data_IF_735274288190
#
_entry.id   IF_735274288190
#
_cell.length_a   1.000
_cell.length_b   1.000
_cell.length_c   1.000
_cell.angle_alpha   90.00
_cell.angle_beta   90.00
_cell.angle_gamma   90.00
#
_symmetry.space_group_name_H-M   'P 1'
#
loop_
_entity.id
_entity.type
_entity.pdbx_description
1 polymer ?
#
# COMPACT_ATOMS: atom_id res chain seq x y z
N UNK A 1 -27.98 32.73 -4.07
CA UNK A 1 -27.53 32.84 -2.48
C UNK A 1 -26.16 32.83 -2.16
N UNK A 2 -25.82 34.01 -0.98
CA UNK A 2 -24.22 34.21 -0.92
C UNK A 2 -24.01 33.97 0.85
N UNK A 3 -25.03 33.35 1.44
CA UNK A 3 -25.11 32.57 2.83
C UNK A 3 -25.33 31.50 2.87
N UNK A 4 -24.64 30.69 3.19
CA UNK A 4 -25.05 29.12 3.77
C UNK A 4 -25.07 29.50 5.52
N UNK A 5 -26.63 29.29 5.99
CA UNK A 5 -26.75 29.44 7.22
C UNK A 5 -27.15 27.69 7.63
N UNK A 6 -26.66 27.56 8.81
CA UNK A 6 -26.73 26.04 9.31
C UNK A 6 -26.68 26.38 10.85
N UNK A 7 -28.10 25.43 11.54
CA UNK A 7 -27.98 25.13 12.63
C UNK A 7 -27.28 25.12 13.60
N UNK A 8 -26.39 24.00 13.49
CA UNK A 8 -25.50 23.13 13.88
C UNK A 8 -24.36 22.64 13.02
N UNK A 9 -22.96 22.70 13.25
CA UNK A 9 -21.95 22.35 12.43
C UNK A 9 -21.84 20.69 12.04
N UNK A 10 -22.99 19.89 12.93
CA UNK A 10 -23.26 18.42 13.42
C UNK A 10 -23.26 18.26 12.14
N UNK A 11 -24.85 19.65 11.63
CA UNK A 11 -25.34 18.77 10.52
C UNK A 11 -25.13 18.49 9.57
N UNK A 12 -24.23 19.13 8.80
CA UNK A 12 -23.53 19.76 7.92
C UNK A 12 -22.38 18.56 7.27
N UNK A 13 -21.58 17.91 8.49
CA UNK A 13 -20.51 17.34 8.12
C UNK A 13 -19.89 16.23 9.17
N UNK A 14 -20.21 15.21 8.90
CA UNK A 14 -19.50 14.14 9.80
C UNK A 14 -18.07 14.07 9.55
N UNK A 15 -17.36 14.22 8.50
CA UNK A 15 -16.11 13.99 8.03
C UNK A 15 -15.84 15.58 7.94
N UNK A 16 -14.51 16.27 9.07
CA UNK A 16 -13.84 17.48 8.79
C UNK A 16 -13.44 17.94 7.65
N UNK A 17 -12.48 16.67 6.64
CA UNK A 17 -12.35 17.33 5.72
C UNK A 17 -12.85 17.29 4.29
N UNK A 18 -14.57 16.59 4.67
CA UNK A 18 -15.47 17.37 3.50
C UNK A 18 -15.78 18.39 3.89
N UNK A 19 -16.03 18.62 5.46
CA UNK A 19 -16.34 20.58 5.67
C UNK A 19 -15.31 21.33 4.62
N UNK A 20 -13.81 20.90 4.88
CA UNK A 20 -13.15 22.02 4.88
C UNK A 20 -12.68 22.35 2.80
N UNK A 21 -13.34 21.01 2.30
CA UNK A 21 -13.50 20.90 0.82
C UNK A 21 -15.04 21.78 0.47
N UNK A 22 -15.56 21.64 1.04
CA UNK A 22 -16.98 22.39 1.26
C UNK A 22 -16.51 24.08 1.08
N UNK A 23 -15.73 24.12 2.42
CA UNK A 23 -15.28 25.50 2.85
C UNK A 23 -14.82 26.49 1.90
N UNK A 24 -13.62 25.54 1.39
CA UNK A 24 -12.75 26.48 0.40
C UNK A 24 -13.61 26.44 -1.45
N UNK A 25 -14.40 25.76 -1.29
CA UNK A 25 -15.24 26.07 -2.66
C UNK A 25 -16.13 26.73 -2.52
N UNK A 26 -17.39 27.50 -1.18
CA UNK A 26 -17.68 28.62 -1.00
C UNK A 26 -17.18 29.74 -1.11
N UNK A 27 -15.38 29.57 -0.49
CA UNK A 27 -14.86 31.53 -0.63
C UNK A 27 -14.76 31.05 -2.14
N UNK A 28 -14.16 30.23 -3.26
CA UNK A 28 -14.22 30.27 -4.60
C UNK A 28 -15.11 30.91 -5.32
N UNK A 29 -16.32 30.48 -4.47
CA UNK A 29 -17.15 31.48 -5.34
C UNK A 29 -17.87 32.22 -4.67
N UNK A 30 -17.71 33.10 -3.89
CA UNK A 30 -17.30 34.60 -3.01
C UNK A 30 -18.64 34.27 -1.65
N UNK A 31 -18.91 32.99 -1.47
CA UNK A 31 -20.63 32.97 -0.37
C UNK A 31 -19.70 32.68 0.32
N UNK A 32 -20.60 32.97 1.83
CA UNK A 32 -20.23 33.25 3.31
C UNK A 32 -21.30 32.07 3.76
N UNK A 33 -20.05 31.68 4.99
CA UNK A 33 -20.62 30.65 6.02
C UNK A 33 -21.08 30.96 7.47
N UNK A 34 -22.54 30.79 7.75
CA UNK A 34 -23.38 31.09 9.27
C UNK A 34 -23.49 30.32 9.84
N UNK A 35 -23.06 30.00 11.09
CA UNK A 35 -23.50 28.43 11.85
C UNK A 35 -24.35 29.50 13.38
N UNK A 36 -25.69 28.91 13.40
CA UNK A 36 -26.10 30.07 14.45
C UNK A 36 -25.79 29.20 15.71
N UNK A 37 -26.07 28.30 16.35
CA UNK A 37 -25.33 27.64 17.46
C UNK A 37 -23.93 27.77 18.14
N UNK A 38 -22.45 28.00 17.23
CA UNK A 38 -21.33 28.16 17.59
C UNK A 38 -20.75 29.53 17.26
N UNK A 39 -21.94 30.53 16.82
CA UNK A 39 -21.52 31.83 16.68
C UNK A 39 -20.32 32.19 15.66
N UNK A 40 -20.07 31.03 14.81
CA UNK A 40 -18.93 31.25 14.17
C UNK A 40 -19.37 31.78 12.64
N UNK A 41 -19.13 32.97 12.66
CA UNK A 41 -19.14 34.30 11.53
C UNK A 41 -17.73 34.12 11.04
N UNK A 42 -17.55 33.61 9.81
CA UNK A 42 -16.49 33.47 9.00
C UNK A 42 -16.23 34.79 8.28
N UNK A 43 -17.08 35.88 8.08
CA UNK A 43 -16.94 37.11 7.48
C UNK A 43 -16.40 38.07 8.26
N UNK A 44 -15.65 37.75 9.64
CA UNK A 44 -15.53 38.52 10.40
C UNK A 44 -13.81 37.94 10.85
N UNK A 45 -12.89 38.60 11.00
CA UNK A 45 -11.07 38.32 11.29
C UNK A 45 -11.43 37.18 12.52
N UNK A 46 -12.09 37.51 13.62
CA UNK A 46 -11.96 36.37 14.44
C UNK A 46 -12.76 35.05 14.14
N UNK A 47 -13.86 34.68 13.60
CA UNK A 47 -14.86 33.70 13.05
C UNK A 47 -13.40 33.07 11.69
N UNK A 48 -12.43 34.06 11.17
CA UNK A 48 -11.66 32.88 10.00
C UNK A 48 -10.92 32.23 10.98
N UNK A 49 -10.29 32.87 11.96
CA UNK A 49 -9.03 32.80 12.82
C UNK A 49 -9.26 31.67 13.63
N UNK A 50 -10.72 31.36 14.26
CA UNK A 50 -11.21 29.78 14.83
C UNK A 50 -11.34 28.83 13.74
N UNK A 51 -11.77 28.89 12.33
CA UNK A 51 -11.89 28.07 11.71
C UNK A 51 -10.84 27.54 10.90
N UNK A 52 -9.51 28.61 10.71
CA UNK A 52 -8.11 28.37 10.50
C UNK A 52 -7.80 26.92 11.60
N UNK A 53 -7.95 28.03 13.04
CA UNK A 53 -7.62 27.25 14.25
C UNK A 53 -8.28 25.52 14.18
N UNK A 54 -9.15 25.26 13.79
CA UNK A 54 -10.16 24.17 13.63
C UNK A 54 -9.40 23.24 12.26
N UNK A 55 -9.52 23.53 11.47
CA UNK A 55 -8.37 23.07 10.02
C UNK A 55 -7.55 22.49 10.10
N UNK A 56 -6.34 23.48 11.22
CA UNK A 56 -5.36 22.95 12.18
C UNK A 56 -5.37 21.74 12.62
N UNK A 57 -6.11 21.82 13.50
CA UNK A 57 -6.56 20.66 14.65
C UNK A 57 -7.01 19.25 13.72
N UNK A 58 -8.17 19.31 12.82
CA UNK A 58 -8.46 18.32 12.01
C UNK A 58 -7.06 17.62 11.50
N UNK A 59 -6.49 18.68 10.64
CA UNK A 59 -5.07 18.24 9.75
C UNK A 59 -4.30 17.53 10.68
N UNK A 60 -3.76 18.13 12.01
CA UNK A 60 -3.14 17.41 12.85
C UNK A 60 -3.84 16.16 13.39
N UNK A 61 -4.90 15.89 13.97
CA UNK A 61 -5.72 14.45 13.73
C UNK A 61 -5.19 13.52 12.72
N UNK A 62 -5.88 14.14 11.74
CA UNK A 62 -5.09 12.89 11.04
C UNK A 62 -4.10 12.78 10.48
N UNK A 63 -3.42 13.55 10.66
CA UNK A 63 -1.52 13.33 11.26
C UNK A 63 -1.55 12.23 11.87
N UNK A 64 -1.36 12.65 12.92
CA UNK A 64 -1.36 11.79 14.36
C UNK A 64 -2.40 10.19 14.05
N UNK A 65 -3.78 10.23 13.41
CA UNK A 65 -4.12 8.48 12.82
C UNK A 65 -3.32 8.18 12.02
N UNK A 66 -2.58 8.90 11.42
CA UNK A 66 -1.63 8.08 10.24
C UNK A 66 -0.52 7.41 11.16
N UNK A 67 0.24 8.34 11.78
CA UNK A 67 1.33 8.26 12.78
C UNK A 67 0.99 6.70 14.11
N UNK A 68 -0.07 6.75 13.96
CA UNK A 68 -0.77 5.40 15.22
C UNK A 68 -0.77 4.96 14.45
N UNK A 69 -1.02 4.75 12.87
CA UNK A 69 -1.69 3.38 12.50
C UNK A 69 0.32 3.06 12.10
N UNK A 70 1.09 4.09 11.59
CA UNK A 70 2.47 3.34 11.15
C UNK A 70 3.12 2.95 12.43
N UNK A 71 2.95 3.02 14.15
CA UNK A 71 3.27 2.98 14.99
C UNK A 71 3.06 1.65 15.03
N UNK A 72 1.25 1.14 14.90
CA UNK A 72 0.97 -0.10 14.91
C UNK A 72 1.39 -1.55 14.03
N UNK A 73 1.55 -0.55 13.17
CA UNK A 73 1.98 -1.49 11.89
C UNK A 73 3.34 -1.79 12.18
N UNK A 74 4.37 -1.09 12.51
CA UNK A 74 5.92 -1.02 12.85
C UNK A 74 6.00 -2.31 13.83
N UNK A 75 5.06 -1.78 15.05
CA UNK A 75 5.21 -2.86 16.33
C UNK A 75 4.51 -4.10 15.99
N UNK A 76 3.51 -4.27 14.82
CA UNK A 76 3.07 -6.02 14.16
C UNK A 76 4.52 -6.25 13.70
N UNK A 77 5.02 -5.79 13.02
CA UNK A 77 6.14 -6.00 11.91
C UNK A 77 7.49 -6.60 13.04
N UNK A 78 7.61 -5.81 14.34
CA UNK A 78 8.80 -5.87 15.11
C UNK A 78 8.41 -7.20 15.66
N UNK A 79 6.87 -7.74 16.08
CA UNK A 79 6.84 -9.02 17.01
C UNK A 79 6.05 -9.48 16.39
N UNK A 80 5.28 -10.04 15.23
CA UNK A 80 4.53 -11.43 14.98
C UNK A 80 4.62 -11.45 13.76
N UNK A 81 5.25 -10.91 12.85
CA UNK A 81 5.09 -11.46 11.01
C UNK A 81 3.79 -11.32 10.57
N UNK A 82 2.59 -10.60 11.09
CA UNK A 82 1.41 -10.60 10.43
C UNK A 82 1.04 -10.10 9.33
N UNK A 83 0.51 -10.26 8.24
CA UNK A 83 -0.27 -9.66 6.88
C UNK A 83 -0.06 -8.29 7.00
N UNK A 84 0.69 -7.49 7.05
CA UNK A 84 0.83 -6.18 6.78
C UNK A 84 0.44 -5.13 5.57
N UNK A 85 -1.03 -5.50 5.10
CA UNK A 85 -1.83 -4.57 4.31
C UNK A 85 -1.25 -4.60 3.13
N UNK A 86 -0.95 -5.82 2.60
CA UNK A 86 0.14 -5.32 1.20
C UNK A 86 -0.81 -6.21 0.19
N UNK A 87 -0.92 -6.13 -0.96
CA UNK A 87 -1.08 -6.28 -2.16
C UNK A 87 -0.95 -8.05 -2.13
N UNK A 88 -1.87 -9.01 -2.02
CA UNK A 88 -1.45 -10.25 -2.19
C UNK A 88 -0.58 -11.05 -3.25
N UNK A 89 0.28 -11.30 -3.27
CA UNK A 89 1.11 -11.65 -4.10
C UNK A 89 0.70 -12.83 -4.86
N UNK A 90 1.16 -12.47 -5.87
CA UNK A 90 1.04 -13.71 -7.30
C UNK A 90 1.41 -15.12 -6.87
N UNK A 91 1.08 -16.29 -6.97
CA UNK A 91 0.73 -17.59 -6.63
C UNK A 91 0.34 -17.95 -5.19
N UNK A 92 -0.29 -16.28 -4.14
CA UNK A 92 -0.88 -16.73 -3.22
C UNK A 92 -2.49 -16.22 -2.76
N UNK A 93 -3.32 -17.15 -2.31
CA UNK A 93 -4.24 -16.22 -2.15
C UNK A 93 -4.90 -16.13 -0.33
N UNK A 94 -5.54 -15.32 -0.36
CA UNK A 94 -5.90 -14.82 0.88
C UNK A 94 -7.13 -15.49 1.86
N UNK A 95 -6.81 -16.49 2.70
CA UNK A 95 -7.99 -17.29 3.29
C UNK A 95 -8.07 -17.03 4.55
N UNK A 96 -9.09 -17.06 5.25
CA UNK A 96 -9.60 -16.90 7.22
C UNK A 96 -7.54 -16.59 7.49
N UNK A 97 -7.58 -14.95 7.06
CA UNK A 97 -6.40 -14.48 7.58
C UNK A 97 -4.91 -15.02 7.40
N UNK A 98 -4.90 -15.85 6.13
CA UNK A 98 -3.41 -16.33 5.81
C UNK A 98 -3.44 -16.51 4.18
N UNK A 99 -1.95 -16.27 4.03
CA UNK A 99 -1.71 -16.53 2.87
C UNK A 99 -1.62 -18.05 2.57
N UNK A 100 -2.30 -18.82 1.54
CA UNK A 100 -2.73 -20.00 1.06
C UNK A 100 -1.89 -19.72 -0.35
N UNK A 101 -1.16 -20.56 -0.13
CA UNK A 101 -0.69 -21.72 -2.06
C UNK A 101 -2.09 -21.36 -2.87
N UNK A 102 -2.11 -20.54 -4.17
CA UNK A 102 -2.65 -21.16 -5.52
C UNK A 102 -1.93 -21.71 -6.09
N UNK A 103 -2.06 -23.36 -6.54
CA UNK A 103 -1.28 -23.84 -6.62
C UNK A 103 -0.99 -23.73 -8.34
N UNK A 104 -2.03 -23.15 -9.15
CA UNK A 104 -1.68 -23.41 -10.83
C UNK A 104 -1.04 -21.89 -10.91
N UNK A 105 -1.07 -20.71 -10.32
CA UNK A 105 -0.30 -19.36 -9.94
C UNK A 105 0.92 -19.84 -9.57
N UNK A 106 1.11 -20.85 -8.34
CA UNK A 106 2.25 -21.20 -7.52
C UNK A 106 3.76 -21.63 -8.72
N UNK A 107 2.96 -22.90 -9.25
CA UNK A 107 3.66 -23.57 -10.48
C UNK A 107 4.46 -22.37 -11.26
N UNK A 108 3.94 -21.20 -11.72
CA UNK A 108 4.04 -20.35 -12.69
C UNK A 108 5.16 -19.34 -12.10
N UNK A 109 5.26 -19.29 -10.50
CA UNK A 109 5.94 -18.85 -10.13
C UNK A 109 7.74 -19.39 -9.75
N UNK A 110 7.30 -20.82 -9.85
CA UNK A 110 8.35 -21.78 -9.84
C UNK A 110 8.97 -21.48 -11.32
N UNK A 111 8.02 -22.01 -12.11
CA UNK A 111 8.77 -21.63 -13.68
C UNK A 111 9.24 -20.59 -14.06
N UNK A 112 9.03 -19.31 -13.42
CA UNK A 112 9.65 -17.67 -13.07
C UNK A 112 10.94 -17.69 -12.92
N UNK A 113 10.95 -18.55 -11.85
CA UNK A 113 12.34 -18.83 -10.33
C UNK A 113 13.63 -19.58 -11.61
N UNK A 114 12.62 -20.76 -11.98
CA UNK A 114 13.93 -21.67 -13.21
C UNK A 114 14.19 -21.08 -14.30
N UNK A 115 13.69 -20.21 -15.17
CA UNK A 115 13.98 -20.03 -16.26
C UNK A 115 14.81 -18.25 -16.01
N UNK A 116 14.86 -17.45 -15.48
CA UNK A 116 15.61 -17.00 -14.48
C UNK A 116 17.12 -17.66 -14.00
N UNK A 117 17.12 -18.74 -13.73
CA UNK A 117 18.20 -19.36 -12.74
C UNK A 117 18.94 -19.97 -14.20
N UNK A 118 18.08 -20.18 -15.27
CA UNK A 118 18.64 -20.49 -16.58
C UNK A 118 19.22 -19.38 -17.47
N UNK A 119 19.37 -18.29 -16.77
CA UNK A 119 19.77 -17.46 -17.88
C UNK A 119 19.18 -15.80 -18.37
N UNK A 120 17.81 -16.54 -18.28
CA UNK A 120 17.06 -15.86 -19.18
C UNK A 120 16.69 -14.17 -18.76
N UNK A 121 16.64 -13.21 -19.57
CA UNK A 121 16.17 -12.64 -19.20
C UNK A 121 14.74 -12.04 -18.54
N UNK A 122 14.46 -11.07 -17.79
CA UNK A 122 12.88 -11.03 -17.38
C UNK A 122 12.50 -10.66 -18.42
N UNK A 123 13.05 -9.67 -19.92
CA UNK A 123 11.89 -9.14 -20.83
C UNK A 123 11.83 -10.34 -21.74
N UNK A 124 12.39 -11.47 -21.84
CA UNK A 124 12.36 -12.87 -22.40
C UNK A 124 11.06 -13.84 -21.57
N UNK A 125 11.46 -13.95 -20.46
CA UNK A 125 10.54 -14.33 -18.82
C UNK A 125 9.08 -13.61 -19.34
N UNK A 126 8.83 -12.14 -19.46
CA UNK A 126 7.20 -11.64 -20.18
C UNK A 126 6.90 -12.42 -21.13
N UNK A 127 7.84 -12.59 -21.89
CA UNK A 127 7.99 -12.85 -23.70
C UNK A 127 6.78 -14.45 -23.58
N UNK A 128 7.59 -15.18 -22.68
CA UNK A 128 7.42 -16.59 -22.25
C UNK A 128 6.12 -16.68 -22.13
N UNK A 129 5.34 -16.11 -20.78
CA UNK A 129 4.54 -16.04 -20.12
C UNK A 129 3.04 -15.27 -20.98
N UNK A 130 3.34 -14.51 -21.69
CA UNK A 130 2.34 -13.63 -22.79
C UNK A 130 1.65 -14.52 -23.60
N UNK A 131 3.19 -15.34 -24.49
CA UNK A 131 3.15 -16.63 -25.31
C UNK A 131 1.88 -17.79 -24.80
N UNK A 132 2.52 -18.01 -23.41
CA UNK A 132 1.50 -19.18 -22.61
C UNK A 132 0.42 -18.86 -22.33
N UNK A 133 -0.37 -17.13 -23.00
CA UNK A 133 -1.49 -16.66 -22.18
C UNK A 133 -2.04 -16.94 -20.88
N UNK A 134 -0.69 -17.01 -20.59
CA UNK A 134 -0.19 -16.89 -18.94
C UNK A 134 -1.58 -15.80 -17.97
N UNK A 135 -2.41 -15.79 -17.62
CA UNK A 135 -2.95 -14.67 -17.23
C UNK A 135 -2.06 -13.78 -15.77
N UNK A 136 -1.64 -12.45 -15.78
CA UNK A 136 -1.25 -11.73 -14.47
C UNK A 136 -2.99 -11.42 -13.52
N UNK A 137 -2.48 -11.85 -12.13
CA UNK A 137 -3.66 -11.53 -11.15
C UNK A 137 -4.86 -10.53 -10.98
N UNK A 138 -4.40 -9.63 -11.73
CA UNK A 138 -5.28 -8.36 -12.29
C UNK A 138 -5.60 -8.55 -13.89
N UNK A 139 -5.57 -9.83 -14.67
CA UNK A 139 -6.30 -10.27 -15.70
C UNK A 139 -5.47 -9.58 -17.04
N UNK A 140 -4.15 -8.69 -16.52
CA UNK A 140 -3.62 -7.80 -17.71
C UNK A 140 -2.45 -8.53 -18.46
N UNK A 141 -1.66 -7.59 -18.80
CA UNK A 141 -0.60 -8.28 -19.23
C UNK A 141 0.66 -8.50 -18.21
N UNK A 142 1.71 -8.99 -18.50
CA UNK A 142 2.50 -9.21 -17.77
C UNK A 142 3.68 -7.89 -18.12
N UNK A 143 4.10 -7.10 -17.14
CA UNK A 143 5.48 -6.30 -17.16
C UNK A 143 6.45 -6.69 -16.67
N UNK A 144 7.84 -6.29 -17.09
CA UNK A 144 9.20 -6.19 -16.41
C UNK A 144 9.47 -6.21 -15.05
N UNK A 145 8.84 -5.08 -14.54
CA UNK A 145 8.53 -4.57 -13.28
C UNK A 145 7.54 -5.74 -12.39
N UNK A 146 6.79 -6.63 -12.73
CA UNK A 146 6.04 -7.52 -12.33
C UNK A 146 6.84 -8.25 -12.19
N UNK A 147 7.46 -9.08 -13.29
CA UNK A 147 8.55 -10.19 -12.89
C UNK A 147 9.77 -9.63 -11.71
N UNK A 148 10.27 -8.40 -12.14
CA UNK A 148 10.90 -8.03 -11.16
C UNK A 148 10.67 -8.45 -10.06
N UNK A 149 9.09 -7.72 -9.72
CA UNK A 149 8.85 -7.62 -8.08
C UNK A 149 8.62 -8.52 -7.46
N UNK A 150 8.57 -10.15 -8.47
CA UNK A 150 7.93 -11.24 -8.20
C UNK A 150 9.52 -11.81 -7.80
N UNK A 151 10.40 -11.70 -8.30
CA UNK A 151 12.09 -12.55 -8.21
C UNK A 151 12.54 -11.44 -6.66
N UNK A 152 11.89 -10.68 -6.70
CA UNK A 152 12.98 -10.01 -5.67
C UNK A 152 11.76 -10.21 -4.10
N UNK A 153 10.69 -10.76 -4.36
CA UNK A 153 9.66 -10.22 -2.98
C UNK A 153 9.83 -11.57 -2.44
N UNK A 154 10.63 -11.52 -1.50
CA UNK A 154 11.04 -12.81 -0.01
C UNK A 154 9.36 -13.67 0.20
N UNK A 155 8.74 -13.04 -0.08
CA UNK A 155 7.69 -13.65 0.69
C UNK A 155 7.08 -15.16 -0.36
N UNK A 156 8.20 -15.20 -1.35
CA UNK A 156 8.17 -16.42 -2.09
C UNK A 156 9.16 -17.67 -1.63
N UNK A 157 10.25 -17.33 -0.81
CA UNK A 157 10.96 -18.17 0.75
C UNK A 157 10.66 -18.21 1.78
N UNK A 158 9.24 -17.50 2.01
CA UNK A 158 8.55 -17.39 3.35
C UNK A 158 9.00 -16.21 4.15
N UNK A 159 9.42 -15.56 3.77
CA UNK A 159 9.50 -13.88 5.10
C UNK A 159 8.46 -12.98 4.12
N UNK A 160 8.22 -12.40 4.94
CA UNK A 160 7.02 -11.24 4.86
C UNK A 160 8.28 -10.30 5.31
N UNK A 161 7.93 -9.08 4.48
CA UNK A 161 9.31 -7.59 4.01
C UNK A 161 8.12 -6.60 4.49
N UNK A 162 8.07 -5.88 5.77
CA UNK A 162 7.89 -4.50 5.69
C UNK A 162 9.21 -3.49 6.02
N UNK A 163 8.70 -2.74 5.40
CA UNK A 163 10.13 -1.37 5.69
C UNK A 163 11.53 -2.28 5.60
N UNK A 164 11.99 -1.85 6.64
CA UNK A 164 13.57 -2.60 7.69
C UNK A 164 13.15 -3.74 8.04
N UNK A 165 11.58 -4.89 8.44
CA UNK A 165 11.85 -5.31 8.80
C UNK A 165 11.55 -6.65 8.06
N UNK A 166 12.14 -7.88 8.43
CA UNK A 166 12.41 -9.01 7.64
C UNK A 166 11.65 -10.24 8.25
N UNK A 167 10.61 -10.65 8.22
CA UNK A 167 10.18 -11.65 9.59
C UNK A 167 9.58 -13.01 8.62
N UNK A 168 10.36 -14.15 9.12
CA UNK A 168 9.85 -15.36 9.19
C UNK A 168 7.90 -15.32 8.67
N UNK A 169 7.69 -15.47 7.85
CA UNK A 169 6.08 -15.77 7.82
C UNK A 169 5.57 -17.12 7.85
N UNK A 170 4.24 -17.10 8.49
CA UNK A 170 3.24 -18.24 8.57
C UNK A 170 2.79 -18.82 7.69
N UNK A 171 3.00 -18.64 6.35
CA UNK A 171 2.66 -19.22 5.08
C UNK A 171 3.68 -19.88 4.69
N UNK A 172 3.29 -20.84 3.56
CA UNK A 172 4.34 -21.79 3.10
C UNK A 172 4.67 -21.21 2.15
N UNK A 173 5.96 -21.68 2.26
CA UNK A 173 6.74 -20.90 0.58
C UNK A 173 6.88 -21.63 -0.77
N UNK A 174 6.62 -21.16 -1.99
CA UNK A 174 6.83 -21.61 -3.07
C UNK A 174 8.02 -21.94 -3.55
N UNK A 175 9.03 -21.03 -3.10
CA UNK A 175 10.61 -21.82 -3.48
C UNK A 175 11.69 -21.32 -2.26
N UNK A 176 12.39 -22.33 -2.43
CA UNK A 176 13.19 -22.55 -1.43
C UNK A 176 14.21 -21.25 -1.21
N UNK A 177 14.77 -20.94 0.44
CA UNK A 177 16.01 -20.45 0.45
C UNK A 177 16.71 -20.07 -0.66
N UNK A 178 17.67 -21.17 -0.58
CA UNK A 178 18.68 -21.48 -1.37
C UNK A 178 18.75 -20.85 -2.88
N UNK A 179 17.39 -21.22 -3.10
CA UNK A 179 17.26 -20.71 -5.09
C UNK A 179 16.69 -19.62 -5.30
N UNK A 180 16.34 -19.17 -3.63
CA UNK A 180 15.79 -17.20 -3.66
C UNK A 180 17.13 -16.47 -3.64
N UNK A 181 17.77 -16.89 -2.76
CA UNK A 181 19.59 -16.25 -2.98
C UNK A 181 20.73 -16.50 -4.17
N UNK A 182 20.58 -17.45 -4.20
CA UNK A 182 20.83 -17.88 -5.96
C UNK A 182 20.18 -16.37 -7.13
N UNK A 183 19.40 -16.83 -6.98
CA UNK A 183 18.40 -15.80 -7.70
C UNK A 183 18.99 -14.45 -7.12
N UNK A 184 19.15 -13.67 -6.16
CA UNK A 184 19.38 -12.65 -5.86
C UNK A 184 20.97 -12.17 -6.34
N UNK A 185 21.57 -13.33 -6.26
CA UNK A 185 22.99 -13.37 -6.58
C UNK A 185 23.18 -12.92 -7.74
N UNK A 186 22.23 -13.75 -8.80
CA UNK A 186 22.31 -13.42 -10.40
C UNK A 186 21.75 -12.28 -10.60
N UNK A 187 20.87 -11.63 -9.69
CA UNK A 187 20.42 -10.30 -9.87
C UNK A 187 21.34 -8.83 -9.77
N UNK A 188 22.23 -9.04 -8.93
CA UNK A 188 23.83 -8.60 -8.49
C UNK A 188 24.57 -8.66 -9.52
N UNK A 189 24.69 -9.64 -9.72
CA UNK A 189 25.26 -9.77 -11.39
C UNK A 189 25.65 -8.72 -12.61
N UNK A 190 24.07 -8.58 -12.71
CA UNK A 190 23.49 -8.32 -14.05
C UNK A 190 22.98 -6.88 -13.39
N UNK A 191 23.84 -5.83 -12.66
CA UNK A 191 24.00 -5.00 -12.18
C UNK A 191 22.17 -3.99 -11.19
N UNK A 192 21.63 -5.42 -11.02
CA UNK A 192 20.17 -5.19 -10.23
C UNK A 192 20.82 -4.66 -8.50
N UNK A 193 19.78 -3.98 -8.13
CA UNK A 193 20.20 -3.65 -6.93
C UNK A 193 19.03 -5.01 -5.91
N UNK A 194 19.83 -5.79 -5.46
CA UNK A 194 18.96 -6.84 -4.67
C UNK A 194 19.91 -5.86 -3.23
N UNK A 195 18.54 -6.24 -2.31
CA UNK A 195 18.70 -5.57 -0.64
C UNK A 195 19.38 -6.86 0.02
N UNK A 196 18.96 -7.51 -0.25
CA UNK A 196 18.18 -9.02 0.82
C UNK A 196 18.83 -9.98 0.70
N UNK A 197 19.57 -10.73 1.05
CA UNK A 197 20.12 -12.72 1.62
C UNK A 197 19.30 -12.91 2.64
N UNK A 198 18.61 -14.19 2.52
CA UNK A 198 17.92 -14.37 3.49
C UNK A 198 19.03 -15.57 4.25
N UNK A 199 19.03 -15.76 5.47
CA UNK A 199 19.82 -16.66 6.48
C UNK A 199 21.05 -16.06 6.42
N UNK A 200 22.23 -14.80 6.00
CA UNK A 200 23.10 -14.29 6.21
C UNK A 200 22.95 -12.79 7.42
#
# INVERSE_FOLDING_TARGET
WDILLVIKMDRIHRNSKNFMLMMEQLKKEGKEFVSMMESLDTSTAMGRFVMDIIQRIAQLESEQIGERVYIGMEQKAKTNGGILGFNIPYGYEYKNGKLVVKEDEAEIVRRIFSWYKDGKSMGEIVKMLQNQKVPTKKQGFWAKKTVSSILKNPVYCGYLKWEKYLNKGKHQAIIDEETFNKVQEIIRQRGGKSDWFIGK
#
